data_IF_406586110667
#
_entry.id   IF_406586110667
#
_cell.length_a   1.000
_cell.length_b   1.000
_cell.length_c   1.000
_cell.angle_alpha   90.00
_cell.angle_beta   90.00
_cell.angle_gamma   90.00
#
_symmetry.space_group_name_H-M   'P 1'
#
loop_
_entity.id
_entity.type
_entity.pdbx_description
1 polymer ?
#
# COMPACT_ATOMS: atom_id res chain seq x y z
N UNK A 1 16.82 -15.97 34.89
CA UNK A 1 17.01 -17.34 34.32
C UNK A 1 15.97 -18.38 34.06
N UNK A 2 15.04 -18.89 35.27
CA UNK A 2 13.92 -19.80 34.27
C UNK A 2 12.83 -19.89 34.42
N UNK A 3 12.36 -17.95 34.07
CA UNK A 3 11.49 -16.87 34.04
C UNK A 3 11.20 -16.58 32.50
N UNK A 4 12.42 -15.91 31.66
CA UNK A 4 12.47 -15.98 30.45
C UNK A 4 12.86 -17.07 29.67
N UNK A 5 13.25 -18.47 30.16
CA UNK A 5 12.72 -19.45 29.16
C UNK A 5 11.44 -20.19 29.10
N UNK A 6 10.64 -19.72 30.04
CA UNK A 6 9.03 -20.15 29.87
C UNK A 6 8.54 -18.92 29.10
N UNK A 7 9.02 -17.80 28.49
CA UNK A 7 8.31 -16.67 28.15
C UNK A 7 8.72 -17.33 26.17
N UNK A 8 9.90 -17.71 26.29
CA UNK A 8 10.58 -17.90 24.93
C UNK A 8 10.11 -19.33 24.47
N UNK A 9 9.66 -20.17 25.65
CA UNK A 9 8.99 -21.51 25.12
C UNK A 9 7.26 -21.54 24.60
N UNK A 10 6.69 -20.74 25.12
CA UNK A 10 5.50 -19.82 24.47
C UNK A 10 5.66 -18.82 23.32
N UNK A 11 6.17 -18.73 23.21
CA UNK A 11 6.69 -17.79 21.89
C UNK A 11 6.74 -18.37 20.51
N UNK A 12 7.12 -20.00 21.08
CA UNK A 12 7.73 -20.69 19.97
C UNK A 12 6.60 -21.81 19.41
N UNK A 13 5.64 -22.04 20.55
CA UNK A 13 4.48 -22.83 20.45
C UNK A 13 3.56 -21.76 19.13
N UNK A 14 3.04 -20.71 19.40
CA UNK A 14 2.50 -19.80 18.57
C UNK A 14 2.73 -19.64 17.27
N UNK A 15 4.36 -19.44 17.22
CA UNK A 15 4.82 -19.95 15.56
C UNK A 15 5.21 -21.09 14.98
N UNK A 16 4.36 -22.26 15.60
CA UNK A 16 4.74 -23.20 14.93
C UNK A 16 3.50 -22.98 13.78
N UNK A 17 1.88 -22.27 13.81
CA UNK A 17 1.02 -22.64 13.40
C UNK A 17 0.95 -21.69 11.87
N UNK A 18 1.81 -20.44 11.92
CA UNK A 18 1.95 -19.55 11.00
C UNK A 18 2.58 -19.50 9.76
N UNK A 19 3.07 -21.14 9.33
CA UNK A 19 3.60 -20.85 7.61
C UNK A 19 2.30 -20.79 6.71
N UNK A 20 2.07 -19.95 5.90
CA UNK A 20 1.05 -20.32 4.81
C UNK A 20 -0.04 -20.33 5.04
N UNK A 21 -1.01 -19.15 5.15
CA UNK A 21 -2.50 -19.14 5.10
C UNK A 21 -3.71 -19.82 5.82
N UNK A 22 -2.97 -19.94 7.33
CA UNK A 22 -3.75 -20.92 7.78
C UNK A 22 -4.31 -19.86 8.65
N UNK A 23 -5.65 -20.10 9.50
CA UNK A 23 -6.22 -19.14 10.66
C UNK A 23 -5.61 -19.92 12.24
N UNK A 24 -5.67 -18.87 12.59
CA UNK A 24 -5.39 -19.25 14.31
C UNK A 24 -6.68 -19.90 14.97
N UNK A 25 -6.68 -20.24 15.95
CA UNK A 25 -8.24 -20.60 16.59
C UNK A 25 -8.73 -19.96 16.99
N UNK A 26 -9.22 -18.71 16.77
CA UNK A 26 -10.25 -17.81 16.71
C UNK A 26 -10.72 -17.50 15.11
N UNK A 27 -10.21 -17.84 14.12
CA UNK A 27 -10.63 -17.67 12.82
C UNK A 27 -9.53 -16.77 12.10
N UNK A 28 -8.69 -15.66 12.62
CA UNK A 28 -7.77 -14.58 12.14
C UNK A 28 -6.80 -15.17 11.08
N UNK A 29 -6.33 -14.39 9.74
CA UNK A 29 -5.78 -15.02 9.13
C UNK A 29 -4.39 -13.63 9.26
N UNK A 30 -2.92 -14.12 9.12
CA UNK A 30 -1.78 -13.40 9.46
C UNK A 30 -1.77 -12.81 7.57
N UNK A 31 -1.39 -13.68 7.02
CA UNK A 31 -1.47 -13.48 5.24
C UNK A 31 -2.76 -12.84 4.68
N UNK A 32 -2.80 -11.84 4.32
CA UNK A 32 -3.39 -10.78 3.49
C UNK A 32 -3.94 -11.42 2.05
N UNK A 33 -3.18 -12.28 1.29
CA UNK A 33 -2.73 -12.81 0.47
C UNK A 33 -4.21 -13.84 0.36
N UNK A 34 -3.82 -14.31 1.60
CA UNK A 34 -4.63 -15.93 1.61
C UNK A 34 -6.43 -16.11 2.19
N UNK A 35 -6.17 -14.36 2.97
CA UNK A 35 -7.40 -13.82 3.40
C UNK A 35 -8.57 -13.79 2.55
N UNK A 36 -7.76 -12.44 1.40
CA UNK A 36 -8.32 -12.07 0.42
C UNK A 36 -8.84 -13.01 -0.94
N UNK A 37 -7.88 -14.01 -1.18
CA UNK A 37 -8.36 -15.59 -1.81
C UNK A 37 -9.44 -15.89 -1.32
N UNK A 38 -9.54 -16.26 0.65
CA UNK A 38 -10.74 -17.00 0.88
C UNK A 38 -11.65 -15.99 0.40
N UNK A 39 -11.73 -14.84 0.82
CA UNK A 39 -12.66 -13.99 0.98
C UNK A 39 -13.76 -13.49 -0.36
N UNK A 40 -12.81 -13.75 -1.43
CA UNK A 40 -13.42 -14.19 -2.87
C UNK A 40 -14.21 -15.29 -2.94
N UNK A 41 -13.62 -16.51 -2.52
CA UNK A 41 -13.81 -17.78 -2.56
C UNK A 41 -15.65 -17.71 -1.81
N UNK A 42 -15.35 -17.31 -0.78
CA UNK A 42 -16.77 -17.15 0.34
C UNK A 42 -17.63 -15.96 -0.17
N UNK A 43 -17.30 -15.07 -1.12
CA UNK A 43 -17.94 -14.15 -1.23
C UNK A 43 -18.56 -13.40 0.14
N UNK A 44 -17.68 -12.69 1.23
CA UNK A 44 -17.01 -12.78 2.40
C UNK A 44 -16.18 -10.86 2.16
N UNK A 45 -16.79 -10.13 2.94
CA UNK A 45 -15.42 -8.51 2.96
C UNK A 45 -14.37 -9.07 3.98
N UNK A 46 -13.39 -8.26 3.94
CA UNK A 46 -12.46 -8.64 5.13
C UNK A 46 -12.25 -7.36 5.90
N UNK A 47 -12.47 -8.19 6.99
CA UNK A 47 -12.14 -6.69 8.11
C UNK A 47 -10.56 -7.22 8.28
N UNK A 48 -9.98 -6.39 8.34
CA UNK A 48 -8.20 -5.82 8.85
C UNK A 48 -8.42 -5.02 10.17
N UNK A 49 -7.57 -5.88 11.15
CA UNK A 49 -7.36 -5.43 12.26
C UNK A 49 -6.05 -5.61 12.76
N UNK A 50 -5.30 -4.15 13.08
CA UNK A 50 -3.69 -3.71 13.28
C UNK A 50 -3.33 -3.53 14.73
N UNK A 51 -2.08 -3.90 15.27
CA UNK A 51 -2.18 -3.21 16.59
C UNK A 51 -0.59 -3.33 16.50
N UNK A 52 0.24 -2.80 17.59
CA UNK A 52 1.28 -2.52 17.84
C UNK A 52 2.15 -2.59 19.38
N UNK A 53 2.87 -2.22 20.12
CA UNK A 53 3.26 -2.22 21.03
C UNK A 53 2.06 -0.86 21.73
N UNK A 54 1.87 -1.36 23.07
CA UNK A 54 0.89 -0.09 23.66
C UNK A 54 1.89 0.46 25.18
N UNK A 55 1.78 1.76 25.12
CA UNK A 55 1.57 3.35 26.07
C UNK A 55 1.21 2.96 27.50
N UNK A 56 -0.24 2.43 27.14
CA UNK A 56 -1.01 2.61 28.07
C UNK A 56 -2.48 0.76 28.46
N UNK A 57 -2.65 1.06 29.20
CA UNK A 57 -3.44 -0.15 29.71
C UNK A 57 -4.77 -0.29 28.89
N UNK A 58 -5.32 1.42 28.52
CA UNK A 58 -6.81 1.17 27.64
C UNK A 58 -6.74 0.48 26.34
N UNK A 59 -5.72 0.73 25.67
CA UNK A 59 -5.58 -0.02 24.49
C UNK A 59 -5.13 -1.68 24.16
N UNK A 60 -4.90 -2.14 25.33
CA UNK A 60 -4.53 -3.06 25.96
C UNK A 60 -5.97 -4.01 25.99
N UNK A 61 -6.79 -3.44 26.53
CA UNK A 61 -8.04 -3.97 26.58
C UNK A 61 -9.11 -3.67 25.25
N UNK A 62 -8.75 -2.87 24.45
CA UNK A 62 -9.20 -3.08 23.57
C UNK A 62 -9.12 -4.23 22.53
N UNK A 63 -7.95 -4.35 22.30
CA UNK A 63 -6.99 -5.61 21.97
C UNK A 63 -7.59 -6.91 22.20
N UNK A 64 -8.17 -6.47 23.43
CA UNK A 64 -8.80 -8.50 23.82
C UNK A 64 -10.03 -8.41 23.71
N UNK A 65 -10.47 -7.29 23.42
CA UNK A 65 -11.64 -7.08 23.34
C UNK A 65 -12.02 -7.57 21.75
N UNK A 66 -10.77 -7.01 20.87
CA UNK A 66 -11.38 -7.33 18.93
C UNK A 66 -10.81 -8.49 18.19
N UNK A 67 -9.75 -9.40 19.59
CA UNK A 67 -9.23 -10.26 19.65
C UNK A 67 -9.97 -11.88 20.70
N UNK A 68 -10.95 -11.44 21.00
CA UNK A 68 -11.88 -12.12 21.83
C UNK A 68 -12.81 -12.92 20.92
N UNK A 69 -12.96 -14.53 21.16
CA UNK A 69 -14.47 -15.19 20.44
C UNK A 69 -15.53 -14.59 20.79
N UNK A 70 -16.38 -14.23 21.41
CA UNK A 70 -17.21 -13.09 20.99
C UNK A 70 -17.33 -12.33 20.30
N UNK A 71 -15.94 -11.48 19.48
CA UNK A 71 -15.93 -10.63 18.42
C UNK A 71 -15.93 -11.23 17.29
N UNK A 72 -14.74 -12.27 17.48
CA UNK A 72 -14.69 -13.71 15.93
C UNK A 72 -15.86 -14.06 15.56
N UNK A 73 -16.49 -14.53 16.93
CA UNK A 73 -18.01 -15.44 16.33
C UNK A 73 -19.36 -14.20 16.08
N UNK A 74 -19.22 -13.30 16.43
CA UNK A 74 -20.10 -12.27 15.70
C UNK A 74 -19.81 -11.83 14.30
N UNK A 75 -19.11 -11.57 13.60
CA UNK A 75 -18.58 -11.29 12.66
C UNK A 75 -17.57 -11.98 11.14
N UNK A 76 -17.39 -13.05 11.91
CA UNK A 76 -16.72 -14.48 11.06
C UNK A 76 -18.20 -14.92 9.91
N UNK A 77 -19.30 -14.39 9.77
CA UNK A 77 -20.20 -14.82 9.35
C UNK A 77 -20.34 -13.46 8.30
N UNK A 78 -19.71 -12.42 7.75
CA UNK A 78 -20.40 -11.39 7.53
C UNK A 78 -18.60 -11.41 6.44
N UNK A 79 -17.64 -11.76 7.46
CA UNK A 79 -16.17 -10.83 6.94
C UNK A 79 -15.26 -11.97 7.56
N UNK A 80 -13.89 -12.53 6.46
CA UNK A 80 -12.90 -12.63 6.87
C UNK A 80 -12.12 -11.71 7.70
N UNK A 81 -11.29 -12.52 8.54
CA UNK A 81 -11.04 -11.61 9.56
C UNK A 81 -9.18 -11.37 9.47
N UNK A 82 -8.57 -10.60 9.46
CA UNK A 82 -7.35 -10.88 9.30
C UNK A 82 -6.78 -9.63 10.69
N UNK A 83 -5.67 -10.16 10.92
CA UNK A 83 -4.69 -9.85 12.02
C UNK A 83 -3.11 -9.26 11.97
N UNK A 84 -2.92 -8.15 12.05
CA UNK A 84 -1.59 -7.53 11.68
C UNK A 84 -0.97 -7.62 13.29
N UNK A 85 0.32 -7.90 13.86
CA UNK A 85 0.36 -7.84 15.76
C UNK A 85 1.59 -7.29 14.66
N UNK A 86 1.99 -6.34 15.53
CA UNK A 86 3.29 -4.88 15.43
C UNK A 86 4.18 -5.73 17.01
N UNK A 87 3.30 -6.13 17.79
CA UNK A 87 3.41 -5.93 19.08
C UNK A 87 5.00 -6.66 19.15
N UNK A 88 6.38 -6.44 20.05
CA UNK A 88 7.38 -6.43 20.23
C UNK A 88 8.15 -5.85 19.02
N UNK A 89 7.99 -5.19 18.24
CA UNK A 89 8.79 -5.19 16.59
C UNK A 89 10.02 -4.66 17.14
N UNK A 90 10.25 -3.57 17.79
CA UNK A 90 12.29 -3.34 18.29
C UNK A 90 12.96 -4.52 18.93
N UNK A 91 12.43 -5.62 19.39
CA UNK A 91 12.91 -6.92 19.46
C UNK A 91 13.18 -7.75 18.68
N UNK A 92 12.15 -7.77 17.59
CA UNK A 92 12.42 -8.62 16.09
C UNK A 92 13.21 -8.60 15.18
N UNK A 93 13.55 -6.61 15.49
CA UNK A 93 14.83 -5.80 14.47
C UNK A 93 15.68 -5.67 14.73
N UNK A 94 16.03 -5.88 16.21
CA UNK A 94 17.21 -5.03 16.77
C UNK A 94 18.04 -5.49 17.56
N UNK A 95 17.77 -7.10 17.85
CA UNK A 95 19.46 -7.91 18.37
C UNK A 95 20.07 -8.46 17.53
N UNK A 96 20.97 -8.05 16.96
CA UNK A 96 21.86 -8.69 16.32
C UNK A 96 22.63 -9.96 16.77
N UNK A 97 22.80 -9.28 18.29
CA UNK A 97 24.10 -10.19 19.18
C UNK A 97 23.43 -11.21 20.33
N UNK A 98 21.86 -11.47 20.12
CA UNK A 98 21.41 -12.67 21.06
C UNK A 98 22.02 -14.15 20.42
N UNK A 99 22.81 -14.62 21.52
CA UNK A 99 23.26 -16.28 21.29
C UNK A 99 21.56 -17.19 21.32
N UNK A 100 21.33 -16.82 19.56
CA UNK A 100 20.01 -17.61 19.07
C UNK A 100 20.42 -19.01 18.30
N UNK A 101 19.46 -19.95 18.76
CA UNK A 101 20.03 -21.11 18.22
C UNK A 101 19.18 -21.08 16.64
N UNK A 102 19.72 -22.20 16.16
CA UNK A 102 19.65 -21.83 14.95
C UNK A 102 18.00 -22.30 14.25
N UNK A 103 17.18 -22.56 15.04
CA UNK A 103 15.66 -22.72 14.93
C UNK A 103 15.10 -21.37 15.26
N UNK A 104 15.59 -20.76 16.39
CA UNK A 104 15.27 -19.39 16.92
C UNK A 104 15.37 -18.10 15.87
N UNK A 105 16.87 -18.41 15.13
CA UNK A 105 17.27 -17.40 14.14
C UNK A 105 15.87 -17.93 12.85
N UNK A 106 15.72 -19.30 12.21
CA UNK A 106 14.88 -19.24 10.98
C UNK A 106 13.54 -18.69 11.25
N UNK A 107 12.98 -18.81 12.91
CA UNK A 107 11.32 -18.40 13.24
C UNK A 107 11.43 -16.85 13.31
N UNK A 108 12.65 -16.35 13.67
CA UNK A 108 12.63 -14.49 13.86
C UNK A 108 12.71 -13.89 12.42
N UNK A 109 13.71 -14.78 11.37
CA UNK A 109 13.57 -14.21 9.97
C UNK A 109 12.14 -14.75 9.38
N UNK A 110 11.49 -15.54 9.34
CA UNK A 110 10.44 -15.91 9.28
C UNK A 110 9.35 -14.73 9.66
N UNK A 111 8.85 -14.19 10.75
CA UNK A 111 8.46 -13.36 11.14
C UNK A 111 8.92 -11.86 10.77
N UNK A 112 10.07 -11.97 10.78
CA UNK A 112 10.79 -10.73 10.35
C UNK A 112 10.20 -10.15 8.22
N UNK A 113 10.11 -10.86 7.54
CA UNK A 113 9.77 -11.28 6.72
C UNK A 113 8.64 -11.08 6.37
N UNK A 114 7.12 -11.41 7.18
CA UNK A 114 5.79 -11.76 7.16
C UNK A 114 5.47 -10.44 7.65
N UNK A 115 6.29 -9.65 9.12
CA UNK A 115 6.34 -7.88 9.49
C UNK A 115 6.30 -7.31 8.28
N UNK A 116 7.63 -7.90 7.25
CA UNK A 116 7.63 -6.56 6.19
C UNK A 116 6.39 -6.34 5.38
N UNK A 117 5.81 -8.24 5.07
CA UNK A 117 4.49 -8.10 4.04
C UNK A 117 3.29 -7.04 4.94
N UNK A 118 3.14 -7.50 5.67
CA UNK A 118 2.22 -6.67 6.29
C UNK A 118 2.05 -5.42 6.57
N UNK A 119 3.34 -4.68 7.01
CA UNK A 119 3.55 -3.02 6.96
C UNK A 119 3.39 -2.92 5.30
N UNK A 120 3.43 -3.22 4.79
CA UNK A 120 3.21 -2.24 2.92
C UNK A 120 1.97 -2.63 2.99
N UNK A 121 1.56 -3.75 3.33
CA UNK A 121 -0.65 -3.86 3.23
C UNK A 121 -0.90 -3.05 4.03
N UNK A 122 -0.19 -2.59 5.37
CA UNK A 122 -0.91 -1.85 6.55
C UNK A 122 -0.40 -0.11 5.81
N UNK A 123 0.35 -0.31 4.94
CA UNK A 123 1.18 1.37 4.15
C UNK A 123 -0.55 1.64 3.34
N UNK A 124 -0.75 0.80 2.45
CA UNK A 124 -1.03 0.75 1.18
C UNK A 124 -3.10 1.45 1.73
N UNK A 125 -3.32 0.80 3.31
CA UNK A 125 -4.31 1.34 3.94
C UNK A 125 -4.15 2.70 4.85
N UNK A 126 -3.72 3.15 4.60
CA UNK A 126 -2.97 4.16 5.43
C UNK A 126 -3.12 4.20 6.72
N UNK A 127 -2.85 3.07 7.29
CA UNK A 127 -2.87 2.81 8.83
C UNK A 127 -1.50 3.87 9.97
N UNK A 128 -2.94 4.49 10.29
CA UNK A 128 -1.48 5.61 10.84
C UNK A 128 -1.62 5.46 12.69
N UNK A 129 -2.32 4.63 12.93
CA UNK A 129 -2.51 4.60 14.51
C UNK A 129 -2.99 3.01 15.02
N UNK A 130 -2.83 2.94 15.71
CA UNK A 130 -2.65 1.53 16.67
C UNK A 130 -3.08 1.47 17.84
N UNK A 131 -4.15 0.63 18.24
CA UNK A 131 -5.31 -0.71 17.28
C UNK A 131 -6.06 0.46 16.54
N UNK A 132 -6.17 -0.40 15.33
CA UNK A 132 -6.80 0.24 14.16
C UNK A 132 -7.95 -1.21 13.63
N UNK A 133 -9.40 -0.57 13.08
CA UNK A 133 -9.45 -1.72 12.23
C UNK A 133 -10.11 -1.04 10.73
N UNK A 134 -9.53 -1.59 9.56
CA UNK A 134 -10.29 -1.46 8.17
C UNK A 134 -11.18 -2.51 7.63
N UNK A 135 -11.99 -1.77 7.10
CA UNK A 135 -13.15 -2.74 6.59
C UNK A 135 -12.93 -2.52 5.05
N UNK A 136 -12.72 -3.46 4.84
CA UNK A 136 -12.26 -3.90 2.69
C UNK A 136 -13.32 -4.78 2.20
N UNK A 137 -13.90 -4.15 0.70
CA UNK A 137 -14.59 -5.14 0.47
C UNK A 137 -13.89 -6.87 0.04
N UNK A 138 -14.50 -7.63 -0.52
CA UNK A 138 -13.88 -8.99 -0.84
C UNK A 138 -12.72 -9.01 -1.78
N UNK A 139 -12.88 -7.94 -2.68
CA UNK A 139 -11.70 -7.91 -3.78
C UNK A 139 -10.58 -6.62 -3.27
N UNK A 140 -10.57 -6.27 -2.00
CA UNK A 140 -9.75 -5.72 -1.10
C UNK A 140 -9.68 -4.22 -1.25
N UNK A 141 -10.58 -4.08 -1.47
CA UNK A 141 -10.76 -2.31 -1.82
C UNK A 141 -11.09 -1.81 -0.61
N UNK A 142 -10.69 -0.67 0.06
CA UNK A 142 -11.07 0.28 0.96
C UNK A 142 -11.98 0.61 1.29
N UNK A 143 -12.85 0.54 2.38
CA UNK A 143 -14.59 1.34 2.41
C UNK A 143 -14.57 1.94 3.48
N UNK A 144 -14.14 2.04 4.76
CA UNK A 144 -13.88 2.60 5.80
C UNK A 144 -12.52 2.11 6.90
N UNK A 145 -12.28 3.36 8.05
CA UNK A 145 -11.14 2.59 8.90
C UNK A 145 -12.08 3.44 10.17
N UNK A 146 -12.31 2.43 10.85
CA UNK A 146 -13.01 2.72 12.23
C UNK A 146 -11.17 3.45 13.34
N UNK A 147 -11.82 4.27 14.03
CA UNK A 147 -10.84 4.64 14.78
C UNK A 147 -11.49 3.97 16.28
N UNK A 148 -10.44 3.23 16.43
CA UNK A 148 -10.55 2.65 18.32
C UNK A 148 -9.96 3.31 19.40
N UNK A 149 -9.76 4.59 19.08
CA UNK A 149 -10.03 5.31 20.33
C UNK A 149 -10.81 5.06 21.57
N UNK A 150 -10.32 4.68 22.48
CA UNK A 150 -10.06 4.65 24.13
C UNK A 150 -11.93 4.68 24.41
N UNK A 151 -12.53 4.53 24.00
CA UNK A 151 -14.20 4.47 24.62
C UNK A 151 -14.92 3.32 24.14
N UNK A 152 -14.47 2.51 23.95
CA UNK A 152 -15.37 0.81 23.74
C UNK A 152 -14.29 -0.20 24.10
N UNK A 153 -14.18 -0.45 25.40
CA UNK A 153 -13.37 -1.75 26.03
C UNK A 153 -13.98 -3.02 25.73
N UNK A 154 -15.27 -2.76 25.19
CA UNK A 154 -16.46 -4.37 25.40
C UNK A 154 -15.80 -4.77 23.24
N UNK A 155 -16.28 -6.03 23.50
CA UNK A 155 -16.66 -6.60 22.11
C UNK A 155 -17.71 -6.23 21.42
N UNK A 156 -18.69 -5.90 22.16
CA UNK A 156 -19.46 -5.49 21.94
C UNK A 156 -19.58 -4.62 21.06
N UNK A 157 -19.35 -3.25 21.86
CA UNK A 157 -19.25 -1.97 21.16
C UNK A 157 -18.09 -1.60 19.98
N UNK A 158 -17.16 -2.50 19.82
CA UNK A 158 -16.54 -2.81 18.64
C UNK A 158 -17.27 -3.62 17.46
N UNK A 159 -18.02 -4.43 17.74
CA UNK A 159 -18.85 -5.25 16.66
C UNK A 159 -20.23 -4.03 16.23
N UNK A 160 -20.53 -3.29 17.29
CA UNK A 160 -21.79 -1.92 17.09
C UNK A 160 -20.50 -1.37 15.87
N UNK A 161 -19.67 -0.89 16.12
CA UNK A 161 -19.01 0.09 14.89
C UNK A 161 -18.95 -0.45 13.97
N UNK A 162 -18.58 -2.15 13.73
CA UNK A 162 -18.49 -2.43 12.25
C UNK A 162 -19.70 -2.57 11.97
N UNK A 163 -20.71 -2.65 12.67
CA UNK A 163 -22.04 -2.88 12.15
C UNK A 163 -22.69 -1.40 11.23
N UNK A 164 -22.33 -0.63 11.63
CA UNK A 164 -22.91 0.73 11.64
C UNK A 164 -22.10 1.49 10.30
N UNK A 165 -20.66 0.85 10.00
CA UNK A 165 -19.98 1.34 8.93
C UNK A 165 -19.73 0.12 7.69
N UNK A 166 -20.75 -0.83 7.96
CA UNK A 166 -20.86 -2.11 6.96
C UNK A 166 -21.59 -1.25 6.13
N UNK A 167 -22.69 -0.41 5.78
CA UNK A 167 -22.94 0.42 4.66
C UNK A 167 -21.77 0.62 3.55
N UNK A 168 -20.44 1.19 4.17
CA UNK A 168 -19.89 1.64 3.30
C UNK A 168 -19.10 0.84 2.60
N UNK A 169 -18.98 -0.65 3.23
CA UNK A 169 -18.30 -1.14 2.20
C UNK A 169 -19.42 -2.30 1.15
N UNK A 170 -20.77 -1.91 1.39
CA UNK A 170 -22.09 -2.48 1.18
C UNK A 170 -21.89 -1.26 -0.18
N UNK A 171 -21.38 0.18 0.18
CA UNK A 171 -21.47 1.10 -1.48
C UNK A 171 -20.52 1.11 -1.88
N UNK A 172 -18.75 0.76 -1.32
CA UNK A 172 -18.18 0.10 -2.22
C UNK A 172 -18.12 -1.25 -3.58
N UNK A 173 -18.70 -2.26 -2.75
CA UNK A 173 -19.49 -3.33 -3.32
C UNK A 173 -20.31 -2.70 -5.14
N UNK A 174 -21.30 -2.27 -4.37
CA UNK A 174 -21.82 -2.09 -5.63
C UNK A 174 -21.00 -0.69 -6.76
N UNK A 175 -20.09 -0.16 -6.23
CA UNK A 175 -19.70 0.61 -7.29
C UNK A 175 -18.47 -0.55 -7.97
N UNK A 176 -17.92 -1.53 -6.69
CA UNK A 176 -17.56 -2.81 -8.34
C UNK A 176 -17.75 -3.38 -9.03
N UNK A 177 -19.52 -3.81 -8.39
CA UNK A 177 -19.72 -4.26 -9.27
C UNK A 177 -20.73 -3.55 -11.06
N UNK A 178 -20.25 -2.13 -10.69
CA UNK A 178 -20.65 -1.79 -12.19
C UNK A 178 -19.37 -1.99 -12.73
N UNK A 179 -18.25 -1.77 -12.47
CA UNK A 179 -16.91 -2.38 -13.06
C UNK A 179 -17.11 -3.47 -14.22
N UNK A 180 -18.19 -3.85 -13.67
CA UNK A 180 -17.91 -5.46 -14.38
C UNK A 180 -19.29 -5.58 -15.61
N UNK A 181 -20.27 -4.85 -15.85
CA UNK A 181 -21.10 -4.86 -16.59
C UNK A 181 -20.72 -3.34 -17.55
N UNK A 182 -21.66 -3.73 -18.68
CA UNK A 182 -21.73 -2.80 -19.79
C UNK A 182 -20.82 -2.39 -20.57
N UNK A 183 -20.74 -1.79 -21.71
CA UNK A 183 -19.74 -1.92 -22.42
C UNK A 183 -18.10 -1.74 -22.27
N UNK A 184 -17.30 -1.56 -23.02
CA UNK A 184 -15.97 -1.23 -22.51
C UNK A 184 -16.05 0.08 -21.42
N UNK A 185 -16.49 1.44 -22.03
CA UNK A 185 -16.46 2.47 -22.01
C UNK A 185 -17.21 2.51 -20.46
N UNK A 186 -18.41 2.31 -20.12
CA UNK A 186 -18.89 1.91 -19.48
C UNK A 186 -18.39 1.59 -17.85
N UNK A 187 -17.67 -0.07 -18.42
CA UNK A 187 -16.57 -0.55 -16.90
C UNK A 187 -15.49 0.77 -16.69
N UNK A 188 -14.56 1.32 -17.75
CA UNK A 188 -13.96 2.30 -17.41
C UNK A 188 -14.45 3.40 -16.72
N UNK A 189 -15.55 4.38 -17.06
CA UNK A 189 -16.16 5.44 -16.45
C UNK A 189 -16.51 4.58 -15.02
N UNK A 190 -17.24 3.60 -14.43
CA UNK A 190 -17.31 2.70 -13.84
C UNK A 190 -16.23 2.75 -12.18
N UNK A 191 -15.16 2.51 -13.14
CA UNK A 191 -13.34 2.27 -12.59
C UNK A 191 -13.04 3.94 -12.12
N UNK A 192 -13.28 4.92 -12.85
CA UNK A 192 -13.25 6.17 -12.79
C UNK A 192 -13.87 6.70 -11.28
N UNK A 193 -14.90 6.58 -11.71
CA UNK A 193 -15.61 6.61 -10.51
C UNK A 193 -15.57 6.33 -9.05
N UNK A 194 -14.97 4.99 -8.91
CA UNK A 194 -14.34 4.01 -8.20
C UNK A 194 -13.24 4.93 -7.40
N UNK A 195 -12.67 4.61 -8.37
CA UNK A 195 -11.21 5.84 -8.21
C UNK A 195 -11.51 7.20 -7.17
N UNK A 196 -12.03 8.09 -8.39
CA UNK A 196 -12.55 9.08 -7.39
C UNK A 196 -13.22 9.09 -5.76
N UNK A 197 -13.81 8.21 -5.82
CA UNK A 197 -14.16 8.12 -4.23
C UNK A 197 -13.16 7.61 -3.39
N UNK A 198 -11.95 7.34 -3.78
CA UNK A 198 -10.80 6.65 -2.96
C UNK A 198 -9.78 7.60 -2.52
N UNK A 199 -9.68 8.01 -1.18
CA UNK A 199 -8.82 8.49 -1.37
C UNK A 199 -6.71 8.12 -2.30
N UNK A 200 -6.19 9.26 -2.39
CA UNK A 200 -4.89 8.71 -3.21
C UNK A 200 -3.90 7.64 -2.80
N UNK A 201 -3.64 7.63 -1.60
CA UNK A 201 -3.06 6.36 -0.92
C UNK A 201 -4.20 5.16 -1.28
N UNK A 202 -5.34 4.91 -0.84
CA UNK A 202 -6.24 3.99 -1.26
C UNK A 202 -6.55 3.32 -2.53
N UNK A 203 -5.77 4.23 -3.50
CA UNK A 203 -5.95 3.82 -4.72
C UNK A 203 -4.85 2.71 -5.45
N UNK A 204 -3.69 2.89 -4.55
CA UNK A 204 -3.09 1.59 -5.00
C UNK A 204 -3.53 0.62 -4.83
N UNK A 205 -4.43 -0.18 -3.58
CA UNK A 205 -5.23 -1.53 -3.26
C UNK A 205 -6.15 -1.88 -4.96
N UNK A 206 -5.80 -0.61 -6.14
CA UNK A 206 -7.09 -0.79 -7.11
C UNK A 206 -6.35 -0.92 -8.35
N UNK A 207 -4.92 -1.39 -8.03
CA UNK A 207 -4.14 -1.07 -9.30
C UNK A 207 -4.72 -2.41 -10.40
N UNK A 208 -5.20 -3.48 -9.82
CA UNK A 208 -5.79 -4.36 -10.98
C UNK A 208 -7.00 -3.11 -11.93
N UNK A 209 -7.91 -3.02 -11.38
CA UNK A 209 -9.01 -2.04 -12.18
C UNK A 209 -8.56 -0.80 -12.89
N UNK A 210 -7.44 -0.17 -12.40
CA UNK A 210 -7.10 0.71 -12.91
C UNK A 210 -6.44 0.55 -14.31
N UNK A 211 -5.02 -0.51 -14.48
CA UNK A 211 -4.47 -1.10 -15.07
C UNK A 211 -5.35 -1.83 -16.22
N UNK A 212 -6.74 -2.38 -16.07
CA UNK A 212 -7.66 -3.00 -17.24
C UNK A 212 -8.45 -1.77 -17.44
N UNK A 213 -8.18 -0.60 -16.79
CA UNK A 213 -8.97 0.45 -17.43
C UNK A 213 -8.26 1.09 -18.47
N UNK A 214 -6.92 1.45 -18.28
CA UNK A 214 -5.95 1.51 -19.31
C UNK A 214 -5.89 0.59 -20.69
N UNK A 215 -5.76 -0.35 -20.05
CA UNK A 215 -6.03 -1.68 -21.41
C UNK A 215 -7.80 -1.58 -22.07
N UNK A 216 -8.32 -0.97 -21.65
CA UNK A 216 -9.63 -1.38 -22.56
C UNK A 216 -10.18 -0.34 -23.47
N UNK A 217 -9.60 0.77 -22.57
CA UNK A 217 -9.76 1.98 -23.67
C UNK A 217 -8.55 2.98 -24.11
N UNK A 218 -8.08 2.17 -25.37
CA UNK A 218 -6.36 2.26 -25.93
C UNK A 218 -7.21 3.45 -27.06
N UNK A 219 -8.02 4.43 -26.58
CA UNK A 219 -8.78 5.57 -27.52
C UNK A 219 -8.97 6.85 -26.84
N UNK A 220 -8.81 6.46 -25.22
CA UNK A 220 -9.30 7.78 -24.46
C UNK A 220 -10.91 7.84 -24.94
N UNK A 221 -11.97 7.05 -25.05
CA UNK A 221 -12.93 7.01 -25.27
C UNK A 221 -13.92 7.41 -24.21
N UNK A 222 -13.29 7.47 -22.60
CA UNK A 222 -13.72 7.83 -21.72
C UNK A 222 -13.29 9.10 -21.55
N UNK A 223 -12.33 9.94 -21.76
CA UNK A 223 -12.03 10.96 -21.73
C UNK A 223 -11.26 11.16 -20.20
N UNK A 224 -10.89 10.05 -19.95
CA UNK A 224 -10.05 9.70 -18.53
C UNK A 224 -8.57 9.08 -18.26
N UNK A 225 -8.08 8.51 -19.27
CA UNK A 225 -6.81 8.64 -19.44
C UNK A 225 -5.56 9.04 -19.09
N UNK A 226 -5.22 10.21 -18.92
CA UNK A 226 -5.03 11.09 -17.90
C UNK A 226 -4.67 10.48 -16.92
N UNK A 227 -5.81 10.88 -16.23
CA UNK A 227 -5.58 10.25 -14.66
C UNK A 227 -5.55 8.76 -14.65
N UNK A 228 -5.95 7.65 -15.13
CA UNK A 228 -5.72 6.30 -15.02
C UNK A 228 -4.19 6.03 -15.36
N UNK A 229 -3.86 6.72 -16.51
CA UNK A 229 -2.34 6.62 -17.06
C UNK A 229 -1.06 7.04 -15.63
N UNK A 230 -1.43 8.47 -15.18
CA UNK A 230 -0.52 8.60 -13.85
C UNK A 230 -1.25 8.03 -12.83
N UNK A 231 -2.41 7.33 -12.59
CA UNK A 231 -2.31 6.88 -11.18
C UNK A 231 -2.09 5.62 -11.31
N UNK A 232 -1.53 4.94 -12.93
CA UNK A 232 -0.81 3.90 -12.84
C UNK A 232 0.66 3.43 -12.62
N UNK A 233 1.07 4.51 -13.32
CA UNK A 233 2.55 5.14 -13.24
C UNK A 233 3.09 5.65 -12.03
N UNK A 234 2.37 6.22 -11.12
CA UNK A 234 2.49 6.20 -9.63
C UNK A 234 2.47 4.29 -8.76
N UNK A 235 1.19 3.97 -9.17
CA UNK A 235 1.57 2.59 -8.22
C UNK A 235 2.24 1.47 -8.85
N UNK A 236 3.03 1.51 -10.18
CA UNK A 236 4.04 0.57 -10.38
C UNK A 236 5.23 1.66 -9.89
N UNK A 237 5.66 2.63 -10.24
CA UNK A 237 6.45 3.05 -9.61
C UNK A 237 6.72 3.01 -8.09
N UNK A 238 5.62 3.07 -7.15
CA UNK A 238 5.76 2.71 -5.85
C UNK A 238 6.35 1.37 -5.71
N UNK A 239 5.95 0.34 -6.27
CA UNK A 239 6.12 -1.18 -6.42
C UNK A 239 7.70 -1.38 -6.36
N UNK A 240 8.45 -0.51 -7.17
CA UNK A 240 9.72 -0.26 -7.59
C UNK A 240 10.49 0.56 -6.62
N UNK A 241 10.08 1.83 -6.10
CA UNK A 241 10.27 2.08 -4.51
C UNK A 241 10.30 1.35 -3.74
N UNK A 242 9.51 0.30 -3.07
CA UNK A 242 9.49 -0.41 -2.02
C UNK A 242 10.77 -1.74 -2.33
N UNK A 243 11.05 -1.89 -3.32
CA UNK A 243 11.98 -2.78 -3.97
C UNK A 243 13.26 -2.02 -3.44
N UNK A 244 13.39 -0.78 -3.27
CA UNK A 244 14.64 0.04 -3.04
C UNK A 244 15.19 0.73 -4.43
N UNK A 245 14.44 0.01 -5.73
CA UNK A 245 15.07 0.96 -6.94
C UNK A 245 14.30 1.94 -7.71
N UNK A 246 15.19 3.17 -6.80
CA UNK A 246 14.83 4.34 -7.71
C UNK A 246 15.23 4.77 -9.34
N UNK A 247 15.84 3.78 -10.01
CA UNK A 247 16.32 3.49 -11.47
C UNK A 247 15.04 3.24 -12.14
N UNK A 248 14.47 2.43 -11.56
CA UNK A 248 13.34 1.61 -12.14
C UNK A 248 12.25 2.05 -11.72
N UNK A 249 11.69 2.69 -10.83
CA UNK A 249 10.92 3.76 -10.53
C UNK A 249 11.17 4.82 -11.48
N UNK A 250 11.86 5.63 -11.84
CA UNK A 250 12.19 6.22 -13.12
C UNK A 250 11.49 6.05 -14.48
N UNK A 251 11.99 5.04 -14.52
CA UNK A 251 11.46 4.17 -16.04
C UNK A 251 10.56 3.80 -16.18
N UNK A 252 9.76 3.82 -15.01
CA UNK A 252 8.21 3.37 -15.03
C UNK A 252 7.34 4.78 -15.29
N UNK A 253 7.73 6.03 -14.73
CA UNK A 253 7.01 7.36 -14.88
C UNK A 253 7.63 7.28 -16.74
N UNK A 254 8.78 7.09 -17.15
CA UNK A 254 9.20 7.90 -18.06
C UNK A 254 8.68 6.63 -19.28
N UNK A 255 8.18 5.63 -19.17
CA UNK A 255 7.22 5.00 -20.00
C UNK A 255 6.10 4.97 -20.18
N UNK A 256 5.19 5.39 -19.23
CA UNK A 256 4.23 6.01 -19.38
C UNK A 256 3.99 7.53 -19.76
N UNK A 257 4.93 8.64 -19.41
CA UNK A 257 5.50 9.95 -20.63
C UNK A 257 4.90 9.78 -21.72
N UNK A 258 5.05 8.80 -22.31
CA UNK A 258 5.74 8.18 -24.07
C UNK A 258 3.86 7.70 -24.18
N UNK A 259 2.89 7.61 -23.20
CA UNK A 259 1.88 7.51 -23.82
C UNK A 259 0.94 8.32 -24.86
N UNK A 260 0.09 8.31 -25.58
CA UNK A 260 -0.46 9.37 -26.66
C UNK A 260 -1.15 9.82 -26.24
N UNK A 261 -1.81 9.55 -25.32
CA UNK A 261 -3.20 9.40 -24.90
C UNK A 261 -3.45 10.19 -23.81
N UNK A 262 -2.01 10.38 -23.41
CA UNK A 262 -1.87 11.86 -22.39
C UNK A 262 -1.82 13.00 -22.77
N UNK A 263 -2.36 14.60 -21.85
CA UNK A 263 -1.79 15.36 -22.36
C UNK A 263 -0.69 15.95 -22.36
N UNK A 264 -0.34 16.71 -22.40
CA UNK A 264 1.21 17.34 -22.59
C UNK A 264 1.76 17.35 -21.70
N UNK A 265 0.84 18.23 -20.57
CA UNK A 265 1.01 18.43 -19.11
C UNK A 265 1.32 17.32 -18.10
N UNK A 266 0.01 16.44 -18.12
CA UNK A 266 0.52 15.13 -17.75
C UNK A 266 1.92 14.56 -18.36
N UNK A 267 2.11 14.43 -19.46
CA UNK A 267 3.45 13.67 -20.19
C UNK A 267 4.57 14.39 -19.85
N UNK A 268 4.80 15.86 -19.37
CA UNK A 268 5.73 16.73 -18.94
C UNK A 268 6.02 16.64 -17.57
N UNK A 269 5.09 16.25 -16.94
CA UNK A 269 5.21 15.67 -15.00
C UNK A 269 5.05 14.47 -15.33
N UNK A 270 5.11 13.35 -16.26
CA UNK A 270 6.10 11.95 -15.88
C UNK A 270 7.34 12.12 -15.53
N UNK A 271 7.54 12.63 -17.03
CA UNK A 271 8.99 13.08 -17.17
C UNK A 271 10.03 13.90 -16.00
N UNK A 272 9.31 15.05 -15.67
CA UNK A 272 9.86 15.29 -14.51
C UNK A 272 9.82 15.27 -13.01
N UNK A 273 8.84 13.87 -13.30
CA UNK A 273 8.66 13.01 -12.01
C UNK A 273 10.09 11.89 -11.96
N UNK A 274 10.09 11.17 -12.71
CA UNK A 274 11.30 10.52 -13.38
C UNK A 274 12.68 11.00 -13.08
N UNK A 275 12.94 12.22 -13.24
CA UNK A 275 14.26 13.18 -13.30
C UNK A 275 14.06 13.15 -11.59
N UNK A 276 13.34 13.83 -10.55
CA UNK A 276 13.37 13.93 -9.53
C UNK A 276 13.55 12.49 -8.63
N UNK A 277 12.91 11.31 -9.04
CA UNK A 277 13.09 10.23 -8.25
C UNK A 277 14.89 10.05 -7.94
N UNK A 278 15.18 9.89 -9.12
CA UNK A 278 17.11 9.41 -8.88
C UNK A 278 17.74 11.22 -8.63
N UNK A 279 17.07 11.62 -8.42
CA UNK A 279 18.15 12.97 -7.91
C UNK A 279 18.61 13.09 -6.81
N UNK A 280 19.91 13.02 -6.52
CA UNK A 280 20.54 12.80 -5.29
C UNK A 280 20.97 11.59 -4.80
N UNK A 281 20.40 10.33 -5.94
CA UNK A 281 21.32 9.11 -5.71
C UNK A 281 22.08 8.69 -5.99
N UNK A 282 23.59 9.65 -6.49
CA UNK A 282 25.02 10.05 -7.06
C UNK A 282 25.18 10.50 -8.74
N UNK A 283 25.89 10.69 -8.75
CA UNK A 283 26.52 11.73 -9.81
C UNK A 283 26.38 10.93 -11.17
N UNK A 284 26.52 10.07 -11.21
CA UNK A 284 26.42 8.78 -12.10
C UNK A 284 24.92 8.70 -12.92
N UNK A 285 24.01 9.43 -12.22
CA UNK A 285 22.66 9.39 -12.92
C UNK A 285 22.21 10.86 -13.21
N UNK A 286 23.29 11.58 -13.21
CA UNK A 286 23.23 13.15 -13.99
C UNK A 286 22.88 13.04 -15.73
N UNK A 287 23.61 12.18 -16.43
CA UNK A 287 22.70 12.18 -17.22
C UNK A 287 21.78 11.41 -17.67
N UNK A 288 21.19 10.83 -17.33
CA UNK A 288 20.24 10.15 -17.13
C UNK A 288 18.57 11.42 -16.96
N UNK A 289 19.49 12.12 -15.62
CA UNK A 289 18.19 13.11 -14.97
C UNK A 289 18.48 13.97 -16.21
N UNK A 290 19.48 14.38 -16.75
CA UNK A 290 19.53 15.49 -17.62
C UNK A 290 18.21 15.15 -18.85
N UNK A 291 18.55 13.79 -19.73
CA UNK A 291 17.59 13.21 -20.36
C UNK A 291 16.16 13.41 -20.17
N UNK A 292 15.27 13.15 -19.03
CA UNK A 292 14.37 13.26 -18.32
C UNK A 292 13.89 14.49 -18.66
N UNK A 293 14.73 15.41 -18.09
CA UNK A 293 14.23 16.91 -17.92
C UNK A 293 14.55 17.64 -19.28
N UNK A 294 15.42 17.12 -20.26
CA UNK A 294 14.99 17.57 -21.94
C UNK A 294 13.85 16.94 -22.56
N UNK A 295 13.74 16.08 -22.24
CA UNK A 295 12.35 15.06 -23.05
C UNK A 295 11.08 15.62 -22.23
N UNK A 296 10.90 16.34 -20.98
CA UNK A 296 9.95 17.02 -20.29
C UNK A 296 9.94 18.66 -21.00
N UNK A 297 10.97 19.17 -21.26
CA UNK A 297 10.71 20.41 -22.27
C UNK A 297 10.41 20.55 -23.49
N UNK A 298 10.86 19.31 -24.55
CA UNK A 298 10.73 19.21 -25.24
C UNK A 298 8.70 18.96 -25.85
N UNK A 299 8.28 18.05 -24.95
CA UNK A 299 6.84 17.93 -24.77
C UNK A 299 6.01 19.64 -25.15
N UNK A 300 6.41 20.51 -24.17
CA UNK A 300 5.94 21.71 -24.17
C UNK A 300 6.67 22.71 -23.97
N UNK A 301 7.48 23.54 -24.64
CA UNK A 301 8.36 24.23 -24.45
C UNK A 301 8.02 25.76 -23.75
N UNK A 302 7.19 25.81 -24.01
CA UNK A 302 6.38 27.33 -23.31
C UNK A 302 5.52 27.38 -22.29
N UNK A 303 5.54 26.07 -21.35
CA UNK A 303 5.44 25.75 -20.04
C UNK A 303 5.74 26.64 -19.52
N UNK A 304 5.34 26.59 -18.23
CA UNK A 304 5.65 27.48 -16.57
C UNK A 304 6.97 26.43 -16.26
N UNK A 305 6.34 25.05 -16.43
CA UNK A 305 7.35 23.92 -15.54
C UNK A 305 8.95 23.73 -16.83
N UNK A 306 8.63 23.99 -18.06
CA UNK A 306 10.02 23.91 -18.73
C UNK A 306 10.35 25.14 -18.68
N UNK A 307 10.29 26.45 -18.15
CA UNK A 307 11.15 27.78 -17.48
C UNK A 307 11.75 27.15 -16.09
N UNK A 308 10.84 26.29 -15.43
CA UNK A 308 12.00 25.70 -14.50
C UNK A 308 12.48 24.65 -14.19
N UNK A 309 12.51 23.95 -15.68
CA UNK A 309 13.38 23.08 -15.74
C UNK A 309 15.00 23.16 -16.07
N UNK A 310 14.27 24.33 -17.60
CA UNK A 310 15.68 24.87 -18.34
C UNK A 310 16.74 25.76 -17.00
N UNK A 311 16.00 25.93 -15.97
CA UNK A 311 16.99 25.96 -14.51
C UNK A 311 18.03 25.38 -14.32
N UNK A 312 17.15 24.19 -13.68
CA UNK A 312 17.52 23.28 -13.70
C UNK A 312 18.62 22.48 -15.03
N UNK A 313 18.57 22.55 -15.56
CA UNK A 313 19.54 21.86 -16.36
C UNK A 313 20.88 23.17 -16.78
N UNK A 314 20.85 24.21 -16.50
CA UNK A 314 21.72 25.45 -16.57
C UNK A 314 22.46 24.86 -15.55
N UNK A 315 21.70 24.58 -13.97
CA UNK A 315 22.81 24.27 -13.07
C UNK A 315 23.68 23.29 -13.23
N UNK A 316 22.79 21.70 -13.95
CA UNK A 316 23.70 20.84 -14.50
C UNK A 316 24.77 21.14 -14.94
N UNK A 317 24.21 21.80 -16.54
CA UNK A 317 25.06 22.48 -17.28
C UNK A 317 27.12 22.40 -16.41
N UNK A 318 26.40 23.83 -15.35
CA UNK A 318 27.42 24.68 -14.59
C UNK A 318 28.45 23.23 -13.90
N UNK A 319 27.91 22.64 -13.23
CA UNK A 319 28.30 21.36 -11.95
C UNK A 319 29.23 20.25 -12.89
N UNK A 320 29.09 19.65 -14.52
CA UNK A 320 29.61 19.28 -15.27
C UNK A 320 30.68 19.74 -16.17
N UNK A 321 30.77 21.13 -16.01
CA UNK A 321 31.85 21.75 -16.91
C UNK A 321 33.15 22.46 -15.60
N UNK A 322 34.27 21.39 -16.15
CA UNK A 322 35.75 21.66 -14.92
C UNK A 322 35.35 23.74 -14.87
N UNK A 323 36.08 24.09 -14.05
CA UNK A 323 36.54 25.26 -13.88
C UNK A 323 37.76 25.53 -14.69
N UNK A 324 37.48 26.33 -15.40
CA UNK A 324 38.45 27.20 -16.73
C UNK A 324 39.77 27.34 -15.33
N UNK A 325 41.01 26.63 -16.03
CA UNK A 325 42.33 26.70 -15.47
C UNK A 325 42.77 28.12 -15.33
N UNK A 326 42.45 28.88 -15.11
CA UNK A 326 43.04 30.18 -15.11
C UNK A 326 44.76 30.23 -15.51
N UNK A 327 44.75 30.74 -17.01
CA UNK A 327 46.49 30.39 -17.24
C UNK A 327 47.12 32.06 -17.48
#
# INVERSE_FOLDING_TARGET
>A
MKKIMVAVSIMVALLMTSCGGKQDVNGWYSDFAAAKKTAQAKNKNILLFVNSDFDDDGNEAGVKAVLSKEFSNALKGKYVLVHFDFTNMQSVLSDPNAEITSKEQKALEARRTMMKKQFKIADIYTVQATPSITLLTKDGYFASALNCEYTNESAAGYISLVNDDAKYVDIVNEMVAKTKKGSNTDKVNAIVQLHDSMMETHRIAMADLVRKAVQMDKKNASESMDKMINTLAGIEAYEKLVEGSKEEAAKVYAHYAEDSRLDKENAQMLYYTAANIINGTGTDNIPQIKLYLEKAVAIDPESEISVQINKILEQIAQMVTPPEENK
#
